data_IF_979984288949
#
_entry.id   IF_979984288949
#
_cell.length_a   1.000
_cell.length_b   1.000
_cell.length_c   1.000
_cell.angle_alpha   90.00
_cell.angle_beta   90.00
_cell.angle_gamma   90.00
#
_symmetry.space_group_name_H-M   'P 1'
#
loop_
_entity.id
_entity.type
_entity.pdbx_description
1 polymer ?
#
# COMPACT_ATOMS: atom_id res chain seq x y z
N UNK A 1 -15.64 28.29 -1.44
CA UNK A 1 -15.55 27.14 -1.24
C UNK A 1 -15.83 26.48 -2.19
N UNK A 2 -15.06 25.30 -2.51
CA UNK A 2 -15.24 24.28 -3.41
C UNK A 2 -16.25 23.47 -3.01
N UNK A 3 -17.43 23.71 -2.81
CA UNK A 3 -18.47 22.41 -2.18
C UNK A 3 -18.12 20.68 -2.96
N UNK A 4 -17.59 20.30 -1.76
CA UNK A 4 -17.11 18.78 -2.14
C UNK A 4 -18.43 17.85 -2.97
N UNK A 5 -17.72 17.34 -4.02
CA UNK A 5 -18.91 16.33 -4.38
C UNK A 5 -19.32 15.38 -3.52
N UNK A 6 -21.13 15.28 -3.24
CA UNK A 6 -21.11 14.08 -2.37
C UNK A 6 -20.57 12.65 -3.66
N UNK A 7 -20.40 11.89 -2.80
CA UNK A 7 -19.97 10.60 -3.17
C UNK A 7 -21.16 9.66 -3.59
N UNK A 8 -21.92 9.86 -2.99
CA UNK A 8 -23.75 9.41 -2.90
C UNK A 8 -24.60 9.66 -3.24
N UNK A 9 -25.50 9.50 -3.78
CA UNK A 9 -26.84 10.13 -4.17
C UNK A 9 -27.26 10.75 -2.82
N UNK A 10 -27.62 12.42 -2.67
CA UNK A 10 -28.24 13.05 -2.04
C UNK A 10 -29.60 11.93 -1.28
N UNK A 11 -30.64 11.67 -2.19
CA UNK A 11 -31.81 10.36 -1.75
C UNK A 11 -31.48 9.59 -1.43
N UNK A 12 -29.78 8.93 -1.22
CA UNK A 12 -29.97 7.44 -1.10
C UNK A 12 -30.13 7.63 0.10
N UNK A 13 -31.03 6.33 0.86
CA UNK A 13 -31.29 5.64 2.38
C UNK A 13 -29.35 5.95 2.95
N UNK A 14 -29.71 5.95 4.14
CA UNK A 14 -28.40 6.45 4.86
C UNK A 14 -28.08 4.77 5.36
N UNK A 15 -26.75 4.62 5.53
CA UNK A 15 -26.77 3.14 5.90
C UNK A 15 -27.02 3.22 7.18
N UNK A 16 -27.08 1.43 7.32
CA UNK A 16 -27.60 1.12 8.93
C UNK A 16 -26.13 1.52 9.80
N UNK A 17 -26.22 1.29 11.05
CA UNK A 17 -25.40 1.95 12.29
C UNK A 17 -24.84 1.05 12.57
N UNK A 18 -23.76 0.28 13.04
CA UNK A 18 -23.50 -1.09 13.60
C UNK A 18 -23.43 -0.62 15.18
N UNK A 19 -23.52 -1.30 15.92
CA UNK A 19 -23.78 -1.65 17.12
C UNK A 19 -22.91 -0.69 17.88
N UNK A 20 -21.42 -0.81 17.64
CA UNK A 20 -20.83 -0.13 18.13
C UNK A 20 -20.94 1.45 18.34
N UNK A 21 -21.58 2.11 16.60
CA UNK A 21 -21.43 3.15 16.07
C UNK A 21 -22.73 3.50 16.83
N UNK A 22 -23.67 2.95 17.09
CA UNK A 22 -25.27 3.27 17.53
C UNK A 22 -24.51 3.58 19.28
N UNK A 23 -24.18 2.95 19.86
CA UNK A 23 -23.66 3.37 21.57
C UNK A 23 -22.81 3.90 21.72
N UNK A 24 -21.97 4.61 20.66
CA UNK A 24 -20.69 5.68 20.68
C UNK A 24 -20.98 6.55 20.10
N UNK A 25 -22.52 6.96 19.24
CA UNK A 25 -23.38 8.64 19.67
C UNK A 25 -24.08 8.59 20.27
N UNK A 26 -24.41 7.45 21.02
CA UNK A 26 -25.61 7.79 22.44
C UNK A 26 -24.59 8.21 23.45
N UNK A 27 -23.46 7.76 23.87
CA UNK A 27 -22.79 8.18 24.94
C UNK A 27 -21.86 8.85 24.45
N UNK A 28 -21.29 9.69 23.50
CA UNK A 28 -20.41 10.44 22.93
C UNK A 28 -20.39 11.98 23.85
N UNK A 29 -21.81 12.60 24.00
CA UNK A 29 -22.34 13.44 24.87
C UNK A 29 -22.04 13.47 26.19
N UNK A 30 -22.32 11.99 26.71
CA UNK A 30 -21.98 12.22 28.06
C UNK A 30 -20.93 11.91 28.86
N UNK A 31 -19.71 11.24 28.06
CA UNK A 31 -18.47 10.51 27.58
C UNK A 31 -18.07 12.44 27.91
N UNK A 32 -18.33 13.27 27.03
CA UNK A 32 -17.80 14.36 26.65
C UNK A 32 -17.97 15.48 27.88
N UNK A 33 -18.77 15.28 28.48
CA UNK A 33 -19.13 16.12 29.87
C UNK A 33 -18.47 15.52 31.16
N UNK A 34 -18.62 14.42 30.62
CA UNK A 34 -17.93 13.52 31.98
C UNK A 34 -16.02 14.36 32.11
N UNK A 35 -15.87 14.43 30.72
CA UNK A 35 -14.10 14.48 30.29
C UNK A 35 -14.15 15.70 29.11
N UNK A 36 -14.19 16.91 30.15
CA UNK A 36 -13.94 18.07 29.57
C UNK A 36 -12.95 18.51 28.71
N UNK A 37 -11.64 17.80 29.05
CA UNK A 37 -10.52 18.32 29.01
C UNK A 37 -9.57 17.21 27.73
N UNK A 38 -10.80 15.84 27.48
CA UNK A 38 -10.44 15.34 26.52
C UNK A 38 -10.19 15.43 25.04
N UNK A 39 -8.93 15.21 24.45
CA UNK A 39 -9.33 15.42 22.89
C UNK A 39 -10.38 14.53 22.35
N UNK A 40 -10.93 15.10 20.90
CA UNK A 40 -12.09 13.98 20.66
C UNK A 40 -11.19 12.34 20.05
N UNK A 41 -10.09 12.28 19.60
CA UNK A 41 -9.29 11.08 19.65
C UNK A 41 -8.96 10.27 20.87
N UNK A 42 -8.82 11.08 21.91
CA UNK A 42 -8.38 10.04 23.21
C UNK A 42 -10.40 9.86 23.62
N UNK A 43 -11.05 10.71 23.80
CA UNK A 43 -12.70 10.07 24.26
C UNK A 43 -12.92 9.27 23.41
N UNK A 44 -12.54 8.92 21.81
CA UNK A 44 -12.91 7.74 20.63
C UNK A 44 -12.31 6.69 21.39
N UNK A 45 -11.27 6.74 22.32
CA UNK A 45 -10.44 5.50 22.93
C UNK A 45 -10.87 5.09 23.54
N UNK A 46 -11.36 6.02 24.97
CA UNK A 46 -12.27 5.36 26.02
C UNK A 46 -13.57 4.88 25.95
N UNK A 47 -14.65 5.63 24.60
CA UNK A 47 -15.73 5.29 24.06
C UNK A 47 -15.57 3.30 23.65
N UNK A 48 -14.30 3.13 23.06
CA UNK A 48 -14.44 2.01 22.65
C UNK A 48 -13.99 1.14 23.68
N UNK A 49 -12.69 1.63 24.65
CA UNK A 49 -12.69 1.02 26.08
C UNK A 49 -14.08 0.63 26.57
N UNK A 50 -14.41 1.48 26.74
CA UNK A 50 -16.24 1.38 27.85
C UNK A 50 -16.56 0.09 27.27
N UNK A 51 -17.02 0.34 25.30
CA UNK A 51 -18.26 -0.50 25.14
C UNK A 51 -17.17 -2.50 25.44
N UNK A 52 -16.06 -2.08 25.10
CA UNK A 52 -15.54 -3.18 25.30
C UNK A 52 -15.95 -3.83 26.92
N UNK A 53 -16.20 -3.50 27.72
CA UNK A 53 -15.64 -3.39 28.70
C UNK A 53 -17.55 -3.87 29.33
N UNK A 54 -18.29 -3.66 28.44
CA UNK A 54 -19.71 -3.94 28.84
C UNK A 54 -20.28 -5.15 29.05
N UNK A 55 -21.45 -5.40 29.95
CA UNK A 55 -21.85 -6.73 30.13
C UNK A 55 -22.58 -6.88 29.18
N UNK A 56 -22.73 -8.31 28.63
CA UNK A 56 -22.43 -9.17 27.51
C UNK A 56 -24.40 -8.55 27.37
N UNK A 57 -25.44 -8.55 28.32
CA UNK A 57 -26.94 -8.33 28.73
C UNK A 57 -26.90 -6.91 27.81
N UNK A 58 -26.29 -6.17 28.23
CA UNK A 58 -26.05 -4.57 27.83
C UNK A 58 -25.87 -4.30 26.26
N UNK A 59 -25.29 -5.65 25.63
CA UNK A 59 -24.51 -5.31 24.61
C UNK A 59 -25.69 -5.96 23.48
N UNK A 60 -26.33 -7.15 24.36
CA UNK A 60 -27.43 -7.59 23.18
C UNK A 60 -28.84 -6.30 23.02
N UNK A 61 -29.22 -5.17 24.50
CA UNK A 61 -29.83 -4.39 24.20
C UNK A 61 -29.75 -3.16 22.77
N UNK A 62 -28.34 -3.18 22.80
CA UNK A 62 -27.89 -2.81 21.93
C UNK A 62 -27.66 -3.35 20.27
N UNK A 63 -27.55 -5.13 20.32
CA UNK A 63 -27.77 -5.61 19.20
C UNK A 63 -28.89 -5.54 18.47
N UNK A 64 -29.77 -5.69 19.65
CA UNK A 64 -31.44 -5.22 18.72
C UNK A 64 -31.46 -3.89 18.73
N UNK A 65 -31.18 -2.69 19.07
CA UNK A 65 -31.39 -1.49 18.06
C UNK A 65 -30.64 -2.00 16.75
N UNK A 66 -29.56 -2.25 17.08
CA UNK A 66 -29.12 -1.90 15.54
C UNK A 66 -29.58 -3.35 14.59
N UNK A 67 -30.09 -4.35 14.97
CA UNK A 67 -31.18 -5.54 14.09
C UNK A 67 -32.57 -4.87 13.59
N UNK A 68 -32.91 -3.56 14.48
CA UNK A 68 -34.01 -2.99 14.14
C UNK A 68 -33.33 -1.57 13.16
N UNK A 69 -32.70 -0.89 13.20
CA UNK A 69 -31.68 0.15 12.37
C UNK A 69 -31.44 -0.45 11.10
N UNK A 70 -30.95 -2.07 10.86
CA UNK A 70 -30.71 -2.80 10.06
C UNK A 70 -31.81 -3.43 9.14
N UNK A 71 -33.18 -3.33 9.69
CA UNK A 71 -34.60 -3.64 9.29
C UNK A 71 -34.81 -2.23 8.97
N UNK A 72 -34.48 -1.03 9.19
CA UNK A 72 -35.08 0.22 8.76
C UNK A 72 -34.57 0.75 7.36
N UNK A 73 -33.51 0.29 7.59
CA UNK A 73 -32.27 0.73 6.29
C UNK A 73 -32.63 -0.64 5.18
N UNK A 74 -33.23 -1.66 5.23
CA UNK A 74 -33.42 -3.13 4.68
C UNK A 74 -35.11 -2.45 3.36
N UNK A 75 -35.78 -1.73 4.83
CA UNK A 75 -37.40 -0.97 4.08
C UNK A 75 -36.86 -0.14 3.11
N UNK A 76 -36.11 0.74 3.92
CA UNK A 76 -35.68 1.98 2.91
C UNK A 76 -35.35 1.69 1.69
N UNK A 77 -34.39 1.21 1.80
CA UNK A 77 -33.57 0.20 0.40
C UNK A 77 -34.85 -0.33 -0.50
N UNK A 78 -35.32 -1.15 -0.11
CA UNK A 78 -36.47 -1.60 -0.71
C UNK A 78 -37.41 -0.69 -1.60
N UNK A 79 -37.76 0.57 -0.98
CA UNK A 79 -38.64 1.74 -1.58
C UNK A 79 -37.52 2.58 -2.65
N UNK A 80 -36.78 2.80 -2.26
CA UNK A 80 -35.09 3.44 -2.72
C UNK A 80 -35.60 3.29 -4.30
N UNK A 81 -35.44 3.95 -5.01
CA UNK A 81 -35.28 3.91 -6.35
C UNK A 81 -34.18 5.17 -7.15
N UNK A 82 -32.58 4.56 -7.09
CA UNK A 82 -31.92 5.12 -7.50
C UNK A 82 -32.18 5.98 -9.06
N UNK A 83 -31.47 7.81 -8.49
CA UNK A 83 -31.96 8.59 -9.94
C UNK A 83 -30.55 8.11 -11.14
N UNK A 84 -31.21 8.82 -12.33
CA UNK A 84 -29.66 8.46 -13.32
C UNK A 84 -28.51 8.71 -12.71
N UNK A 85 -28.29 8.22 -12.88
CA UNK A 85 -26.66 7.80 -12.98
C UNK A 85 -25.98 7.47 -12.01
N UNK A 86 -26.87 6.91 -10.83
CA UNK A 86 -26.47 6.69 -9.78
C UNK A 86 -26.78 4.85 -9.32
N UNK A 87 -25.64 4.32 -8.84
CA UNK A 87 -26.26 2.68 -8.37
C UNK A 87 -26.99 2.17 -7.88
N UNK A 88 -27.89 1.17 -7.70
CA UNK A 88 -28.73 0.49 -6.52
C UNK A 88 -28.58 0.88 -5.57
N UNK A 89 -27.61 1.05 -4.85
CA UNK A 89 -27.53 1.31 -3.79
C UNK A 89 -26.78 3.01 -3.62
N UNK A 90 -27.23 3.51 -4.57
CA UNK A 90 -26.99 5.55 -4.41
C UNK A 90 -25.35 5.60 -4.64
N UNK A 91 -24.57 4.70 -4.76
CA UNK A 91 -23.39 4.98 -5.87
C UNK A 91 -22.91 5.90 -6.85
N UNK A 92 -22.28 6.78 -6.67
CA UNK A 92 -22.27 7.26 -8.67
C UNK A 92 -21.42 6.11 -9.44
N UNK A 93 -21.96 5.85 -10.41
CA UNK A 93 -21.83 5.02 -11.42
C UNK A 93 -20.33 5.64 -12.32
N UNK A 94 -19.76 4.71 -12.41
CA UNK A 94 -17.91 5.30 -13.20
C UNK A 94 -18.30 6.01 -14.19
N UNK A 95 -19.10 6.01 -15.14
CA UNK A 95 -19.34 6.24 -16.37
C UNK A 95 -19.66 7.98 -16.15
N UNK A 96 -20.63 8.26 -15.17
CA UNK A 96 -21.43 9.29 -14.15
C UNK A 96 -20.23 9.72 -13.75
N UNK A 97 -19.28 9.37 -13.09
CA UNK A 97 -18.25 9.89 -11.63
C UNK A 97 -17.52 11.05 -12.33
N UNK A 98 -17.94 12.76 -11.83
CA UNK A 98 -17.11 13.49 -12.26
C UNK A 98 -15.47 13.20 -11.58
N UNK A 99 -15.10 12.31 -10.54
CA UNK A 99 -13.90 12.28 -9.90
C UNK A 99 -12.79 11.47 -11.14
N UNK A 100 -13.53 10.56 -11.57
CA UNK A 100 -12.85 9.84 -13.32
C UNK A 100 -12.33 10.88 -13.72
N UNK A 101 -13.43 11.90 -14.23
CA UNK A 101 -12.92 13.31 -15.36
C UNK A 101 -11.48 13.98 -14.94
N UNK A 102 -11.90 14.23 -13.63
CA UNK A 102 -10.69 15.07 -12.70
C UNK A 102 -9.47 14.04 -12.37
N UNK A 103 -9.16 12.78 -12.67
CA UNK A 103 -8.21 12.20 -12.63
C UNK A 103 -7.33 12.25 -14.13
N UNK A 104 -8.03 12.39 -15.32
CA UNK A 104 -7.76 11.80 -16.26
C UNK A 104 -7.40 13.47 -17.07
N UNK A 105 -5.58 13.75 -16.98
CA UNK A 105 -5.70 15.00 -17.58
C UNK A 105 -5.85 15.33 -19.02
N UNK A 106 -6.33 16.54 -19.38
CA UNK A 106 -7.26 16.90 -20.13
C UNK A 106 -5.89 16.70 -21.28
N UNK A 107 -6.16 16.19 -22.42
CA UNK A 107 -5.68 15.88 -23.65
C UNK A 107 -5.93 16.89 -24.70
N UNK A 108 -5.17 17.71 -25.39
CA UNK A 108 -5.58 18.01 -26.88
C UNK A 108 -6.31 17.51 -27.76
N UNK A 109 -7.51 17.90 -28.05
CA UNK A 109 -8.18 17.33 -29.36
C UNK A 109 -7.36 16.96 -30.59
N UNK A 110 -6.65 18.23 -30.40
CA UNK A 110 -5.92 18.39 -31.73
C UNK A 110 -4.52 17.21 -31.96
N UNK A 111 -4.03 17.17 -30.61
CA UNK A 111 -3.19 15.88 -30.70
C UNK A 111 -2.91 14.27 -31.30
N UNK A 112 -2.36 14.18 -32.26
CA UNK A 112 -1.92 13.41 -33.24
C UNK A 112 -2.53 11.71 -31.90
N UNK A 113 -3.01 10.47 -32.37
CA UNK A 113 -3.19 9.53 -31.40
C UNK A 113 -1.70 8.97 -31.61
N UNK A 114 -1.60 8.38 -30.28
CA UNK A 114 -0.43 7.42 -30.15
C UNK A 114 -0.30 6.09 -31.38
N UNK A 115 1.03 5.75 -31.41
CA UNK A 115 0.70 4.53 -32.35
C UNK A 115 0.21 3.13 -31.48
N UNK A 116 -0.13 2.49 -32.29
CA UNK A 116 -1.33 0.96 -31.90
C UNK A 116 -0.16 -0.04 -32.45
N UNK A 117 0.24 -0.88 -31.37
CA UNK A 117 1.11 -1.77 -31.10
C UNK A 117 0.35 -3.14 -32.07
N UNK A 118 1.02 -4.24 -32.98
CA UNK A 118 0.40 -5.52 -33.38
C UNK A 118 -0.53 -5.70 -32.80
N UNK A 119 -0.22 -6.39 -31.76
CA UNK A 119 -1.40 -6.97 -30.93
C UNK A 119 -3.02 -6.34 -30.53
N UNK A 120 -3.02 -5.13 -30.31
CA UNK A 120 -4.18 -3.94 -30.47
C UNK A 120 -4.64 -3.56 -31.63
N UNK A 121 -3.89 -4.04 -32.80
CA UNK A 121 -4.44 -3.65 -34.21
C UNK A 121 -5.46 -5.25 -34.58
N UNK A 122 -4.50 -6.51 -34.18
CA UNK A 122 -5.07 -7.21 -34.27
C UNK A 122 -6.69 -7.68 -33.20
N UNK A 123 -6.74 -6.97 -32.05
CA UNK A 123 -7.52 -7.14 -31.28
C UNK A 123 -8.73 -6.15 -32.08
N UNK A 124 -8.85 -5.29 -32.53
CA UNK A 124 -9.42 -4.13 -32.73
C UNK A 124 -10.27 -4.75 -34.63
N UNK A 125 -9.53 -5.78 -35.22
CA UNK A 125 -10.04 -6.47 -36.36
C UNK A 125 -11.08 -8.03 -35.66
N UNK A 126 -10.19 -8.25 -34.42
CA UNK A 126 -10.80 -10.33 -34.20
C UNK A 126 -12.05 -9.37 -32.84
N UNK A 127 -12.43 -8.17 -32.17
CA UNK A 127 -13.56 -8.13 -31.01
C UNK A 127 -14.63 -7.74 -31.97
N UNK A 128 -14.73 -7.55 -33.09
CA UNK A 128 -16.49 -7.66 -33.83
C UNK A 128 -16.68 -8.98 -33.96
N UNK A 129 -15.69 -9.86 -34.66
CA UNK A 129 -15.73 -11.28 -34.96
C UNK A 129 -16.16 -11.87 -33.56
N UNK A 130 -15.34 -11.71 -32.71
CA UNK A 130 -16.12 -12.44 -31.21
C UNK A 130 -17.09 -12.02 -30.69
N UNK A 131 -17.41 -10.68 -30.76
CA UNK A 131 -18.57 -10.26 -30.38
C UNK A 131 -20.06 -10.99 -31.11
N UNK A 132 -20.03 -11.07 -32.63
CA UNK A 132 -20.84 -12.13 -33.29
C UNK A 132 -20.36 -13.48 -33.07
N UNK A 133 -19.99 -13.74 -33.06
CA UNK A 133 -19.63 -15.68 -32.18
C UNK A 133 -20.23 -16.31 -30.91
N UNK A 134 -19.67 -14.80 -29.77
CA UNK A 134 -20.27 -14.66 -28.40
C UNK A 134 -20.99 -13.59 -28.34
N UNK A 135 -22.74 -13.41 -28.25
CA UNK A 135 -23.11 -12.21 -28.44
C UNK A 135 -23.46 -11.83 -26.85
N UNK A 136 -23.23 -13.22 -26.03
CA UNK A 136 -23.67 -13.15 -24.51
C UNK A 136 -22.03 -12.61 -23.48
N UNK A 137 -20.71 -13.29 -24.35
CA UNK A 137 -19.97 -13.32 -23.86
C UNK A 137 -19.65 -11.75 -23.11
N UNK A 138 -19.03 -11.43 -22.01
CA UNK A 138 -18.31 -10.01 -21.10
C UNK A 138 -17.12 -10.03 -22.08
N UNK A 139 -17.11 -8.58 -22.20
CA UNK A 139 -15.55 -7.42 -22.80
C UNK A 139 -14.49 -8.08 -22.20
N UNK A 140 -14.56 -8.57 -20.99
CA UNK A 140 -13.40 -8.97 -20.22
C UNK A 140 -12.60 -10.44 -20.79
N UNK A 141 -13.94 -11.58 -21.19
CA UNK A 141 -13.82 -12.99 -21.67
C UNK A 141 -13.44 -12.86 -23.15
N UNK A 142 -14.08 -11.42 -23.88
CA UNK A 142 -13.83 -11.66 -25.00
C UNK A 142 -12.31 -11.22 -25.32
N UNK A 143 -11.49 -10.31 -24.23
CA UNK A 143 -10.33 -9.79 -24.62
C UNK A 143 -9.34 -11.02 -23.74
N UNK A 144 -10.11 -11.80 -23.14
CA UNK A 144 -9.22 -13.10 -22.25
C UNK A 144 -8.72 -14.18 -23.99
N UNK A 145 -10.19 -14.48 -24.76
CA UNK A 145 -10.12 -15.19 -25.71
C UNK A 145 -9.33 -14.26 -27.12
N UNK A 146 -9.31 -13.17 -27.23
CA UNK A 146 -8.21 -12.32 -28.19
C UNK A 146 -6.83 -12.70 -27.78
N UNK A 147 -6.59 -12.60 -26.57
CA UNK A 147 -5.24 -12.69 -26.17
C UNK A 147 -4.64 -14.22 -26.38
N UNK A 148 -5.26 -15.22 -26.43
CA UNK A 148 -5.54 -16.02 -26.34
C UNK A 148 -5.41 -16.81 -28.14
N UNK A 149 -6.10 -16.19 -29.20
CA UNK A 149 -6.03 -16.28 -30.23
C UNK A 149 -4.83 -15.80 -30.71
N UNK A 150 -4.30 -14.47 -30.32
CA UNK A 150 -2.80 -13.67 -30.39
C UNK A 150 -1.72 -14.52 -30.53
N UNK A 151 -1.51 -15.64 -29.16
CA UNK A 151 -0.69 -16.63 -29.00
C UNK A 151 -0.32 -17.54 -29.90
N UNK A 152 -1.46 -18.02 -30.42
CA UNK A 152 -1.46 -19.22 -30.84
C UNK A 152 -1.41 -18.80 -32.62
N UNK A 153 -1.59 -17.49 -33.15
CA UNK A 153 -0.64 -17.04 -34.22
C UNK A 153 0.55 -17.71 -34.88
N UNK A 154 0.18 -18.17 -36.21
CA UNK A 154 1.57 -17.80 -36.72
C UNK A 154 2.71 -17.17 -36.99
N UNK A 155 3.75 -17.42 -36.81
CA UNK A 155 5.23 -16.55 -37.09
C UNK A 155 4.74 -15.42 -38.70
N UNK A 156 4.13 -16.28 -39.27
CA UNK A 156 3.51 -15.54 -40.84
C UNK A 156 2.72 -14.48 -40.01
N UNK A 157 1.94 -14.63 -39.87
CA UNK A 157 0.71 -13.95 -39.48
C UNK A 157 1.00 -12.82 -38.39
N UNK A 158 2.24 -13.28 -37.72
CA UNK A 158 2.21 -12.18 -36.73
C UNK A 158 3.38 -11.59 -36.90
N UNK A 159 3.78 -11.29 -38.28
CA UNK A 159 4.79 -10.60 -38.80
C UNK A 159 3.68 -9.92 -39.64
N UNK A 160 2.85 -10.23 -40.52
CA UNK A 160 1.98 -9.37 -41.24
C UNK A 160 1.45 -8.39 -39.95
N UNK A 161 1.07 -8.31 -38.68
CA UNK A 161 0.52 -7.64 -37.76
C UNK A 161 1.85 -6.51 -37.11
N UNK A 162 2.87 -7.19 -37.52
CA UNK A 162 3.88 -6.07 -36.86
C UNK A 162 4.36 -5.28 -37.94
N UNK A 163 3.87 -5.68 -38.92
CA UNK A 163 4.72 -4.87 -40.59
C UNK A 163 3.08 -3.52 -40.24
N UNK A 164 1.98 -3.64 -40.30
CA UNK A 164 0.98 -2.87 -39.94
C UNK A 164 1.34 -1.74 -38.73
N UNK A 165 1.85 -2.55 -37.66
CA UNK A 165 2.07 -1.32 -36.24
C UNK A 165 3.74 -0.58 -36.86
N UNK A 166 4.70 -1.30 -37.77
CA UNK A 166 5.46 -0.66 -38.15
C UNK A 166 5.08 1.15 -39.13
N UNK A 167 4.25 0.53 -39.60
CA UNK A 167 3.51 1.46 -40.97
C UNK A 167 2.87 2.69 -39.72
N UNK A 168 1.76 2.23 -38.77
CA UNK A 168 1.61 3.19 -37.73
C UNK A 168 1.82 3.57 -37.03
N UNK A 169 3.73 3.26 -36.46
CA UNK A 169 4.35 3.75 -36.29
C UNK A 169 4.93 5.02 -36.90
N UNK A 170 5.13 4.68 -38.27
CA UNK A 170 5.58 5.80 -39.04
C UNK A 170 4.71 6.71 -39.18
N UNK A 171 3.39 6.89 -39.23
CA UNK A 171 2.33 7.49 -39.30
C UNK A 171 2.22 8.37 -38.20
N UNK A 172 2.57 7.78 -37.02
CA UNK A 172 2.28 8.82 -35.66
C UNK A 172 3.78 9.71 -35.83
N UNK A 173 4.80 8.64 -35.64
CA UNK A 173 6.18 9.33 -35.82
C UNK A 173 6.05 11.19 -36.75
N UNK A 174 5.28 11.00 -38.23
CA UNK A 174 4.96 11.82 -38.89
C UNK A 174 4.16 13.40 -38.91
N UNK A 175 2.92 12.15 -38.17
CA UNK A 175 1.89 13.39 -37.73
C UNK A 175 2.58 14.18 -36.56
N UNK A 176 2.99 13.61 -35.34
CA UNK A 176 3.91 14.22 -34.22
C UNK A 176 4.68 15.03 -34.71
N UNK A 177 5.50 14.97 -35.28
CA UNK A 177 7.04 15.83 -36.21
C UNK A 177 6.16 17.30 -36.74
N UNK A 178 5.08 17.07 -36.93
CA UNK A 178 4.09 18.11 -38.24
C UNK A 178 3.04 18.55 -37.03
N UNK A 179 2.61 18.31 -36.04
CA UNK A 179 2.14 18.40 -34.99
C UNK A 179 2.77 20.01 -33.88
N UNK A 180 2.34 21.18 -33.67
CA UNK A 180 2.56 21.62 -32.88
C UNK A 180 1.78 22.36 -31.96
N UNK A 181 2.28 21.92 -30.92
CA UNK A 181 1.01 21.89 -29.44
C UNK A 181 0.51 23.36 -28.94
N UNK A 182 -0.38 23.81 -29.01
CA UNK A 182 -1.11 24.67 -28.07
C UNK A 182 -0.34 25.38 -26.56
N UNK A 183 0.03 26.87 -26.96
CA UNK A 183 0.66 26.99 -25.30
C UNK A 183 -0.11 26.41 -24.14
N UNK A 184 0.93 25.51 -23.26
CA UNK A 184 0.46 25.18 -21.83
C UNK A 184 0.42 23.06 -22.46
N UNK A 185 0.74 22.83 -23.32
CA UNK A 185 0.28 21.38 -23.81
C UNK A 185 1.66 20.81 -23.76
N UNK A 186 2.25 19.44 -23.30
CA UNK A 186 3.55 18.53 -23.80
C UNK A 186 3.73 18.29 -25.23
N UNK A 187 5.16 18.13 -26.04
CA UNK A 187 4.98 17.23 -27.16
C UNK A 187 3.94 16.57 -27.54
N UNK A 188 3.21 15.78 -26.38
CA UNK A 188 2.64 14.69 -26.77
C UNK A 188 0.97 15.39 -26.55
N UNK A 189 0.79 16.14 -26.31
CA UNK A 189 -0.41 16.63 -26.16
C UNK A 189 -1.55 16.91 -25.13
N UNK A 190 -0.28 16.70 -23.85
CA UNK A 190 -0.78 16.60 -22.53
C UNK A 190 -1.14 17.45 -22.06
N UNK A 191 -2.25 18.02 -20.99
CA UNK A 191 -1.96 19.76 -20.59
C UNK A 191 -0.58 19.39 -19.52
N UNK A 192 0.25 20.81 -19.46
CA UNK A 192 1.02 20.59 -18.92
C UNK A 192 0.35 21.34 -17.22
N UNK A 193 -0.10 20.96 -16.64
CA UNK A 193 -0.40 21.63 -15.23
C UNK A 193 0.71 21.87 -14.55
N UNK A 194 0.86 23.32 -14.35
CA UNK A 194 1.99 23.66 -13.15
C UNK A 194 1.67 23.56 -12.24
N UNK A 195 0.21 23.25 -11.39
CA UNK A 195 0.19 22.75 -10.51
C UNK A 195 0.41 21.25 -9.92
N UNK A 196 0.69 20.66 -11.06
CA UNK A 196 1.39 18.97 -10.60
C UNK A 196 2.69 18.87 -10.91
N UNK A 197 3.74 19.85 -11.01
CA UNK A 197 5.20 19.43 -10.74
C UNK A 197 5.37 18.86 -9.64
N UNK A 198 5.65 17.60 -9.54
CA UNK A 198 5.59 16.79 -8.39
C UNK A 198 6.92 17.39 -7.89
N UNK A 199 6.91 18.11 -6.41
CA UNK A 199 7.67 18.71 -5.91
C UNK A 199 8.90 17.23 -5.53
N UNK A 200 10.16 17.94 -5.08
CA UNK A 200 11.27 17.27 -4.87
C UNK A 200 10.72 15.96 -4.54
N UNK A 201 10.31 14.72 -4.63
CA UNK A 201 10.16 13.73 -3.86
C UNK A 201 11.24 13.88 -2.63
N UNK A 202 10.65 13.73 -1.41
CA UNK A 202 11.14 13.51 0.44
C UNK A 202 12.30 12.53 -0.12
N UNK A 203 13.77 12.33 0.27
CA UNK A 203 14.50 11.95 -0.04
C UNK A 203 14.75 11.35 1.46
N UNK A 204 15.44 9.82 1.57
CA UNK A 204 15.67 9.27 2.85
C UNK A 204 16.52 10.10 3.38
N UNK A 205 16.36 10.50 4.91
CA UNK A 205 17.67 11.31 5.70
C UNK A 205 18.99 10.94 5.57
N UNK A 206 18.98 8.98 5.99
CA UNK A 206 20.00 8.67 5.58
C UNK A 206 20.83 7.92 4.18
N UNK A 207 20.29 9.05 3.11
CA UNK A 207 20.69 8.36 1.61
C UNK A 207 22.05 9.50 1.64
N UNK A 208 23.01 8.38 1.63
CA UNK A 208 24.47 8.75 0.66
C UNK A 208 24.06 10.41 -0.15
N UNK A 209 24.83 11.25 0.29
CA UNK A 209 24.46 12.85 -1.07
C UNK A 209 24.95 12.21 -1.78
N UNK A 210 24.84 12.43 -2.75
CA UNK A 210 25.28 12.41 -4.49
C UNK A 210 26.70 12.95 -4.93
N UNK A 211 27.63 12.60 -5.87
CA UNK A 211 29.01 12.63 -5.75
C UNK A 211 28.95 14.36 -6.37
N UNK A 212 29.81 14.78 -5.79
CA UNK A 212 30.37 16.12 -6.09
C UNK A 212 31.33 16.38 -7.46
N UNK A 213 30.69 16.89 -8.75
CA UNK A 213 31.60 17.24 -9.71
C UNK A 213 32.74 18.13 -9.49
N UNK A 214 33.92 18.52 -10.36
CA UNK A 214 34.84 19.30 -10.04
C UNK A 214 34.58 20.75 -9.66
N UNK A 215 33.48 21.32 -11.04
CA UNK A 215 33.19 22.57 -10.59
C UNK A 215 32.88 22.84 -9.10
N UNK A 216 32.07 22.17 -8.88
CA UNK A 216 31.23 21.63 -7.63
C UNK A 216 32.33 22.20 -6.22
N UNK A 217 33.16 21.03 -6.25
CA UNK A 217 34.64 21.08 -5.47
C UNK A 217 35.10 22.56 -5.24
N UNK A 218 35.34 22.73 -6.45
CA UNK A 218 36.13 24.36 -6.68
C UNK A 218 35.24 25.31 -6.08
N UNK A 219 33.65 25.59 -6.64
CA UNK A 219 33.15 26.71 -5.75
C UNK A 219 33.04 26.58 -4.60
N UNK A 220 32.76 25.59 -3.77
CA UNK A 220 32.59 25.54 -2.29
C UNK A 220 34.03 26.01 -1.53
N UNK A 221 35.64 25.84 -2.36
CA UNK A 221 36.57 26.07 -1.78
C UNK A 221 36.83 28.02 -2.69
N UNK A 222 36.33 28.45 -3.67
CA UNK A 222 36.16 29.87 -3.91
C UNK A 222 35.04 30.84 -3.71
N UNK A 223 33.97 30.11 -3.48
CA UNK A 223 33.24 30.77 -2.37
C UNK A 223 33.29 32.00 -1.73
N UNK A 224 33.99 31.26 -0.20
CA UNK A 224 34.37 32.50 0.78
C UNK A 224 34.95 32.86 0.08
N UNK A 225 36.27 32.53 -0.78
CA UNK A 225 37.11 34.05 -1.17
C UNK A 225 36.67 35.30 -1.41
N UNK A 226 35.70 35.10 -2.49
CA UNK A 226 34.90 35.53 -3.53
C UNK A 226 33.90 36.55 -2.46
N UNK A 227 33.45 35.91 -1.98
CA UNK A 227 32.56 36.53 -0.41
C UNK A 227 33.22 37.57 0.29
N UNK A 228 34.12 36.75 0.68
CA UNK A 228 35.51 37.79 1.43
C UNK A 228 36.00 38.93 0.77
N UNK A 229 36.13 39.11 -0.17
CA UNK A 229 36.29 39.92 -1.21
C UNK A 229 35.08 41.24 -1.30
N UNK A 230 34.10 40.78 -1.58
CA UNK A 230 32.44 41.08 -1.49
C UNK A 230 31.82 40.92 -0.77
N UNK A 231 31.88 41.50 0.11
CA UNK A 231 30.24 40.26 1.25
C UNK A 231 29.22 41.17 1.03
N UNK A 232 28.96 41.96 0.04
CA UNK A 232 27.58 42.20 -0.49
C UNK A 232 27.13 41.75 -1.69
N UNK A 233 27.80 41.22 -1.95
CA UNK A 233 27.58 40.49 -3.25
C UNK A 233 26.05 39.49 -3.14
N UNK A 234 25.49 39.50 -4.56
CA UNK A 234 24.21 38.74 -4.57
C UNK A 234 24.37 37.04 -4.83
N UNK A 235 23.75 36.47 -4.45
CA UNK A 235 23.86 34.84 -5.11
C UNK A 235 23.80 35.21 -6.38
N UNK A 236 23.48 35.49 -7.16
CA UNK A 236 23.15 35.39 -8.63
C UNK A 236 24.47 36.19 -8.99
N UNK A 237 25.04 37.11 -8.98
CA UNK A 237 26.24 37.83 -9.23
C UNK A 237 27.84 36.68 -8.85
N UNK A 238 27.32 36.71 -8.02
CA UNK A 238 28.54 35.49 -6.98
C UNK A 238 28.53 34.15 -7.86
N UNK A 239 27.46 33.65 -8.07
CA UNK A 239 27.64 32.45 -9.56
C UNK A 239 28.24 32.61 -10.52
N UNK A 240 27.68 33.96 -11.28
CA UNK A 240 28.62 34.34 -12.42
C UNK A 240 30.30 34.82 -12.42
N UNK A 241 30.66 35.32 -11.42
CA UNK A 241 31.91 35.57 -11.03
C UNK A 241 32.69 34.28 -10.65
N UNK A 242 32.17 33.00 -9.82
CA UNK A 242 32.36 31.72 -10.11
C UNK A 242 32.67 31.05 -11.41
N UNK A 243 31.92 31.47 -11.90
CA UNK A 243 31.72 30.77 -13.62
C UNK A 243 32.81 31.27 -14.25
N UNK A 244 33.43 32.39 -14.31
CA UNK A 244 34.20 33.42 -14.83
C UNK A 244 35.66 32.56 -14.00
N UNK A 245 35.89 32.76 -13.04
CA UNK A 245 36.86 32.23 -12.20
C UNK A 245 37.21 30.59 -12.43
N UNK A 246 36.37 29.91 -12.99
CA UNK A 246 36.24 28.68 -13.53
C UNK A 246 36.94 28.13 -14.67
N UNK A 247 36.33 29.42 -15.66
CA UNK A 247 36.72 29.68 -16.92
C UNK A 247 38.02 30.00 -17.17
N UNK A 248 38.51 30.81 -16.43
CA UNK A 248 39.66 31.40 -16.44
C UNK A 248 41.35 30.82 -15.70
N UNK A 249 40.59 29.24 -15.18
CA UNK A 249 41.54 28.52 -14.26
C UNK A 249 42.18 27.73 -15.64
N UNK A 250 43.77 27.83 -14.72
CA UNK A 250 44.70 26.91 -15.49
C UNK A 250 44.56 25.19 -15.98
N UNK A 251 44.49 24.91 -16.58
CA UNK A 251 44.35 23.23 -16.90
C UNK A 251 45.10 21.92 -15.59
N UNK A 252 45.88 22.52 -15.46
CA UNK A 252 46.75 21.81 -14.35
C UNK A 252 45.66 22.11 -12.72
N UNK A 253 45.19 22.98 -12.68
CA UNK A 253 44.62 23.09 -11.37
C UNK A 253 43.03 22.76 -11.53
N UNK A 254 42.58 22.41 -12.98
CA UNK A 254 41.40 21.98 -13.44
C UNK A 254 41.52 20.25 -13.11
N UNK A 255 42.64 20.18 -13.73
CA UNK A 255 42.99 18.72 -13.17
C UNK A 255 43.20 18.04 -11.52
N UNK A 256 43.69 19.09 -11.04
CA UNK A 256 43.27 18.64 -9.30
C UNK A 256 42.17 18.71 -9.04
N UNK A 257 40.95 19.55 -9.13
CA UNK A 257 39.47 19.42 -9.11
C UNK A 257 39.24 18.14 -9.57
N UNK A 258 39.44 17.59 -10.81
CA UNK A 258 38.69 16.20 -11.49
C UNK A 258 39.54 14.94 -11.04
N UNK A 259 40.40 15.26 -10.15
CA UNK A 259 41.13 13.92 -9.17
C UNK A 259 40.10 13.75 -8.21
N UNK A 260 39.98 15.10 -7.15
CA UNK A 260 39.23 15.30 -6.47
C UNK A 260 37.92 15.07 -6.46
N UNK A 261 37.49 15.04 -7.98
CA UNK A 261 35.90 14.89 -8.07
C UNK A 261 35.70 13.10 -8.45
N UNK A 262 36.83 12.69 -8.56
CA UNK A 262 36.99 10.71 -9.04
C UNK A 262 36.97 10.07 -7.75
N UNK A 263 37.99 11.19 -6.89
CA UNK A 263 37.82 10.63 -5.31
C UNK A 263 36.46 10.70 -4.49
N UNK A 264 35.98 11.63 -4.99
CA UNK A 264 34.51 12.04 -4.35
C UNK A 264 33.74 11.05 -4.84
N UNK A 265 33.18 10.67 -6.36
CA UNK A 265 32.77 9.55 -7.01
C UNK A 265 33.00 7.93 -6.30
N UNK A 266 34.31 7.66 -5.97
CA UNK A 266 34.65 6.76 -5.51
C UNK A 266 33.87 6.35 -3.51
N UNK A 267 34.24 7.64 -3.22
CA UNK A 267 33.66 7.50 -1.68
C UNK A 267 31.95 7.25 -1.79
N UNK A 268 31.24 7.91 -2.87
CA UNK A 268 29.38 7.90 -3.26
C UNK A 268 29.37 6.52 -3.69
N UNK A 269 30.18 5.69 -4.01
CA UNK A 269 29.93 4.29 -4.93
C UNK A 269 30.28 3.60 -3.35
N UNK A 270 31.24 3.96 -2.68
CA UNK A 270 31.59 2.90 -1.19
C UNK A 270 30.18 3.39 -0.19
N UNK A 271 29.52 4.32 -0.20
CA UNK A 271 28.60 5.35 0.81
C UNK A 271 27.52 4.77 0.64
N UNK A 272 27.05 4.45 -0.85
CA UNK A 272 25.81 3.78 -1.62
C UNK A 272 25.60 2.64 -1.41
N UNK A 273 27.37 1.79 -1.42
CA UNK A 273 26.71 -0.20 -1.36
C UNK A 273 26.73 -0.09 0.57
N UNK A 274 27.21 0.60 1.30
CA UNK A 274 26.73 0.63 2.73
C UNK A 274 25.70 0.37 2.81
N UNK A 275 25.24 1.68 2.20
CA UNK A 275 23.49 2.41 2.66
C UNK A 275 22.47 1.28 1.86
N UNK A 276 23.05 0.42 0.87
CA UNK A 276 22.08 -0.64 0.76
C UNK A 276 22.05 -1.91 0.69
N UNK A 277 23.24 -1.94 1.59
CA UNK A 277 23.59 -3.20 2.72
C UNK A 277 22.47 -2.90 4.14
N UNK A 278 22.50 -1.85 4.72
CA UNK A 278 22.10 -1.51 5.40
C UNK A 278 20.69 -0.99 5.38
N UNK A 279 20.23 -0.72 4.15
CA UNK A 279 18.93 -1.24 3.94
C UNK A 279 18.10 -2.18 3.86
N UNK A 280 18.96 -3.42 3.51
CA UNK A 280 18.65 -4.40 2.77
C UNK A 280 18.54 -5.29 4.23
N UNK A 281 19.07 -4.68 5.32
CA UNK A 281 19.24 -5.58 6.53
C UNK A 281 18.29 -5.25 7.43
N UNK A 282 17.91 -3.59 7.82
CA UNK A 282 16.33 -3.15 8.18
C UNK A 282 15.31 -3.79 7.68
N UNK A 283 15.04 -4.38 6.39
CA UNK A 283 13.97 -4.04 5.47
C UNK A 283 14.02 -5.72 6.13
N UNK A 284 15.37 -6.86 5.64
CA UNK A 284 15.11 -7.86 6.78
C UNK A 284 14.63 -8.00 7.90
N UNK A 285 15.18 -6.84 8.70
CA UNK A 285 14.79 -7.31 9.86
C UNK A 285 13.30 -6.69 10.41
N UNK A 286 12.54 -5.41 9.32
CA UNK A 286 11.30 -5.29 10.07
C UNK A 286 10.66 -6.83 8.96
N UNK A 287 11.01 -7.24 8.14
CA UNK A 287 10.24 -8.65 7.52
C UNK A 287 9.92 -9.56 8.85
N UNK A 288 11.15 -10.17 9.29
CA UNK A 288 10.71 -10.59 10.46
C UNK A 288 10.90 -10.37 11.66
N UNK A 289 10.25 -9.28 12.39
CA UNK A 289 10.01 -8.78 13.33
C UNK A 289 8.29 -9.18 12.39
N UNK A 290 7.62 -8.56 11.85
CA UNK A 290 6.46 -8.46 11.33
C UNK A 290 6.08 -10.15 11.06
N UNK A 291 6.70 -11.01 10.78
CA UNK A 291 6.56 -12.46 10.48
C UNK A 291 7.13 -13.14 11.78
N UNK A 292 7.48 -12.57 13.14
CA UNK A 292 7.23 -12.83 14.72
C UNK A 292 6.08 -12.58 15.07
N UNK A 293 5.69 -11.14 14.95
CA UNK A 293 4.16 -10.46 15.19
C UNK A 293 3.37 -11.51 15.02
N UNK A 294 3.11 -12.04 13.66
CA UNK A 294 2.33 -13.10 13.12
C UNK A 294 2.19 -13.90 13.75
N UNK A 295 3.60 -14.84 14.36
CA UNK A 295 3.40 -16.12 14.38
C UNK A 295 2.76 -15.87 16.25
N UNK A 296 3.58 -15.09 16.56
CA UNK A 296 3.10 -14.61 18.37
C UNK A 296 1.63 -14.53 18.69
N UNK A 297 0.90 -13.60 17.55
CA UNK A 297 -0.39 -13.21 17.40
C UNK A 297 -1.18 -14.86 17.32
N UNK A 298 -0.37 -15.33 16.23
CA UNK A 298 -1.27 -16.95 15.94
C UNK A 298 -0.97 -17.68 16.97
N UNK A 299 0.06 -17.85 17.54
CA UNK A 299 0.24 -18.39 19.28
C UNK A 299 -0.92 -18.43 20.21
N UNK A 300 -0.80 -16.90 20.26
CA UNK A 300 -2.29 -16.26 21.33
C UNK A 300 -3.45 -16.56 21.07
N UNK A 301 -3.65 -16.73 19.97
CA UNK A 301 -4.84 -17.59 19.15
C UNK A 301 -5.12 -18.73 19.69
N UNK A 302 -4.08 -19.64 19.18
CA UNK A 302 -4.30 -20.71 19.93
C UNK A 302 -4.41 -21.48 21.15
N UNK A 303 -3.44 -20.79 21.81
CA UNK A 303 -3.19 -20.72 23.52
C UNK A 303 -4.65 -20.14 23.99
N UNK A 304 -5.09 -19.25 23.47
CA UNK A 304 -6.87 -19.25 23.96
C UNK A 304 -7.70 -19.74 23.33
N UNK A 305 -7.91 -20.44 22.42
CA UNK A 305 -8.86 -21.37 21.57
C UNK A 305 -8.35 -23.20 22.66
N UNK A 306 -7.52 -23.02 23.25
CA UNK A 306 -7.29 -24.17 23.82
C UNK A 306 -7.76 -23.83 25.66
N UNK A 307 -7.45 -22.55 25.93
CA UNK A 307 -8.15 -22.36 27.28
C UNK A 307 -9.76 -22.22 26.98
N UNK A 308 -10.25 -21.97 26.16
CA UNK A 308 -11.81 -22.09 26.06
C UNK A 308 -12.34 -23.64 25.84
N UNK A 309 -11.86 -24.56 25.91
CA UNK A 309 -12.02 -26.03 25.71
C UNK A 309 -11.24 -26.30 27.31
N UNK A 310 -11.64 -25.73 28.26
CA UNK A 310 -11.28 -26.66 29.73
C UNK A 310 -11.75 -25.37 30.84
N UNK A 311 -13.35 -26.07 30.48
CA UNK A 311 -14.04 -25.19 31.99
C UNK A 311 -14.23 -26.80 32.39
N UNK A 312 -13.91 -26.77 33.99
CA UNK A 312 -14.29 -27.55 34.88
C UNK A 312 -15.80 -28.26 35.01
N UNK A 313 -15.91 -30.14 34.73
CA UNK A 313 -17.16 -30.42 35.45
C UNK A 313 -16.92 -30.54 36.91
N UNK A 314 -17.08 -29.62 37.97
CA UNK A 314 -17.24 -29.72 39.33
C UNK A 314 -18.54 -29.42 39.81
N UNK A 315 -19.73 -30.25 40.12
CA UNK A 315 -20.31 -30.27 40.68
C UNK A 315 -21.29 -31.51 41.22
N UNK A 316 -21.42 -32.10 42.80
CA UNK A 316 -21.86 -33.01 43.35
C UNK A 316 -20.83 -34.52 43.41
N UNK A 317 -20.60 -34.50 44.40
CA UNK A 317 -20.54 -35.49 45.29
C UNK A 317 -19.95 -35.47 47.17
N UNK A 318 -21.05 -34.89 47.53
CA UNK A 318 -20.57 -34.17 49.33
C UNK A 318 -21.67 -35.23 50.13
N UNK A 319 -21.76 -36.45 50.51
CA UNK A 319 -22.23 -37.37 51.36
C UNK A 319 -21.50 -38.78 51.02
N UNK A 320 -21.25 -39.44 52.17
CA UNK A 320 -20.32 -40.50 52.82
C UNK A 320 -19.18 -40.53 52.02
N UNK A 321 -17.83 -40.56 52.90
CA UNK A 321 -17.24 -41.30 54.32
C UNK A 321 -17.15 -40.75 55.23
N UNK A 322 -17.88 -40.80 56.35
CA UNK A 322 -17.41 -41.14 57.79
C UNK A 322 -17.08 -42.08 57.81
N UNK A 323 -15.86 -42.23 59.32
CA UNK A 323 -15.60 -44.27 59.49
C UNK A 323 -14.22 -44.70 58.40
N UNK A 324 -13.45 -44.37 58.69
CA UNK A 324 -12.76 -45.03 60.24
C UNK A 324 -10.63 -44.54 60.13
N UNK A 325 -11.08 -43.53 61.33
CA UNK A 325 -10.19 -43.84 62.26
C UNK A 325 -9.30 -45.02 62.70
N UNK A 326 -8.28 -45.55 62.39
CA UNK A 326 -7.28 -46.16 63.32
C UNK A 326 -7.15 -47.68 62.65
N UNK A 327 -5.75 -47.55 63.13
CA UNK A 327 -4.51 -48.37 63.39
C UNK A 327 -2.64 -47.99 62.08
N UNK A 328 -2.42 -47.48 63.22
CA UNK A 328 -0.62 -47.74 62.85
C UNK A 328 -0.74 -49.06 63.56
N UNK A 329 -0.21 -49.64 63.06
CA UNK A 329 0.90 -50.81 63.00
C UNK A 329 1.55 -52.10 62.05
N UNK A 330 2.79 -51.49 62.62
CA UNK A 330 3.80 -52.29 62.41
C UNK A 330 4.26 -53.38 61.41
N UNK A 331 5.16 -53.25 60.59
CA UNK A 331 6.29 -54.43 60.21
C UNK A 331 5.60 -55.90 59.64
N UNK A 332 5.77 -56.06 58.38
CA UNK A 332 6.12 -57.09 57.82
C UNK A 332 6.91 -57.10 56.28
N UNK A 333 8.20 -56.79 55.56
CA UNK A 333 8.70 -58.15 56.21
C UNK A 333 9.05 -59.00 54.77
N UNK A 334 9.54 -59.29 53.97
CA UNK A 334 10.30 -60.51 53.15
C UNK A 334 9.26 -60.39 51.87
N UNK A 335 10.36 -60.28 50.80
CA UNK A 335 10.55 -60.25 49.17
C UNK A 335 10.62 -61.99 49.13
N UNK A 336 10.30 -62.87 48.08
CA UNK A 336 10.78 -63.06 47.39
C UNK A 336 10.95 -63.28 45.82
N UNK A 337 11.79 -62.40 44.82
CA UNK A 337 12.66 -63.60 43.97
C UNK A 337 11.76 -64.39 43.34
N UNK A 338 11.81 -63.67 41.90
CA UNK A 338 11.82 -65.13 40.54
C UNK A 338 12.86 -64.48 39.35
N UNK A 339 13.67 -65.37 39.26
CA UNK A 339 14.53 -64.92 38.23
C UNK A 339 14.84 -65.16 36.79
N UNK A 340 14.89 -64.71 35.82
CA UNK A 340 14.93 -65.45 34.53
C UNK A 340 15.33 -64.09 33.78
N UNK A 341 16.68 -64.04 33.43
CA UNK A 341 17.82 -64.84 32.73
C UNK A 341 18.24 -63.51 31.54
N UNK A 342 19.44 -63.52 31.28
CA UNK A 342 20.45 -63.72 30.20
C UNK A 342 19.96 -62.53 28.74
N UNK A 343 21.19 -62.29 28.41
CA UNK A 343 22.44 -61.91 28.61
C UNK A 343 23.16 -60.23 27.33
N UNK A 344 23.71 -59.61 28.12
CA UNK A 344 24.37 -58.70 27.32
C UNK A 344 25.73 -59.53 26.47
N UNK A 345 26.34 -58.43 25.26
CA UNK A 345 27.36 -58.95 24.44
C UNK A 345 27.54 -58.14 23.60
N UNK A 346 28.06 -56.44 23.50
CA UNK A 346 29.25 -55.83 23.26
C UNK A 346 30.03 -56.28 21.37
N UNK A 347 30.04 -55.55 20.89
CA UNK A 347 31.42 -55.08 20.19
C UNK A 347 31.25 -54.36 18.96
N UNK A 348 31.26 -53.09 18.70
CA UNK A 348 32.86 -52.12 18.93
C UNK A 348 32.49 -51.83 17.45
N UNK A 349 33.08 -50.74 17.47
CA UNK A 349 33.08 -50.00 15.60
C UNK A 349 34.74 -49.56 15.55
N UNK A 350 34.24 -49.41 13.94
CA UNK A 350 35.52 -48.58 13.22
C UNK A 350 34.88 -47.83 12.31
#
# INVERSE_FOLDING_TARGET
>A
MVKRIPRRDPGAPKRNLSVYLMYQNAMRDTFKTQNPGMTFGQLSKYTSSMYAALPNAEKEGWILRASQEKLRYEMEMATYVPAPGYDAKGGIVACASPLRAMNLSPKDPNAPRRNISSYLLYQNAIRNILKAEYPGASFGDLSKLTSTRYKKLTSQEKKLWDERARLDKQRFDAEISNYSPPAGYDLVGKLIEESRRKGPKKRDPDRPKRARGSYVLFTNIERPKIFAENPKIGFTSLGVALGERWRAQSPEMREKYDALAQKDKLRFVEEMHAYNVQKSSEDAAREAEVLATCTNTSAMAMASASYANCEPMVKNVSEEIGLVEQAVYYHQATVPLGDNTAAPIMMQPQ
#
